data_IF_724463265507
#
_entry.id   IF_724463265507
#
_cell.length_a   1.000
_cell.length_b   1.000
_cell.length_c   1.000
_cell.angle_alpha   90.00
_cell.angle_beta   90.00
_cell.angle_gamma   90.00
#
_symmetry.space_group_name_H-M   'P 1'
#
loop_
_entity.id
_entity.type
_entity.pdbx_description
1 polymer ?
#
# COMPACT_ATOMS: atom_id res chain seq x y z
N UNK A 1 -21.70 -12.30 39.87
CA UNK A 1 -20.91 -11.45 39.53
C UNK A 1 -20.94 -10.54 41.02
N UNK A 2 -19.56 -10.33 41.75
CA UNK A 2 -19.88 -9.41 42.75
C UNK A 2 -18.61 -9.02 42.73
N UNK A 3 -18.80 -7.50 42.63
CA UNK A 3 -17.89 -6.44 42.56
C UNK A 3 -17.66 -5.99 43.84
N UNK A 4 -16.73 -6.42 44.40
CA UNK A 4 -15.98 -5.82 45.22
C UNK A 4 -14.39 -5.77 45.48
N UNK A 5 -13.51 -5.97 43.77
CA UNK A 5 -12.90 -5.50 43.23
C UNK A 5 -13.52 -5.40 41.54
N UNK A 6 -13.55 -4.25 40.90
CA UNK A 6 -14.54 -3.97 39.82
C UNK A 6 -13.52 -4.52 38.62
N UNK A 7 -13.42 -6.26 38.69
CA UNK A 7 -12.61 -6.61 37.35
C UNK A 7 -13.44 -7.58 36.39
N UNK A 8 -13.87 -7.09 35.32
CA UNK A 8 -14.27 -7.49 34.01
C UNK A 8 -13.68 -8.35 33.22
N UNK A 9 -13.35 -9.63 33.55
CA UNK A 9 -13.03 -10.73 32.72
C UNK A 9 -13.32 -10.98 31.83
N UNK A 10 -13.57 -10.61 30.29
CA UNK A 10 -13.78 -11.86 29.01
C UNK A 10 -12.46 -12.91 28.80
N UNK A 11 -13.11 -14.26 29.05
CA UNK A 11 -11.60 -15.49 28.69
C UNK A 11 -12.62 -16.12 27.82
N UNK A 12 -12.38 -16.59 26.55
CA UNK A 12 -12.23 -17.67 25.58
C UNK A 12 -13.67 -17.08 24.66
N UNK A 13 -12.67 -15.87 24.08
CA UNK A 13 -13.65 -15.39 23.07
C UNK A 13 -13.19 -15.76 22.18
N UNK A 14 -13.66 -16.34 21.11
CA UNK A 14 -13.49 -17.54 19.99
C UNK A 14 -14.61 -17.04 19.18
N UNK A 15 -14.21 -17.31 17.93
CA UNK A 15 -15.47 -17.13 16.84
C UNK A 15 -14.62 -17.43 15.27
N UNK A 16 -15.50 -17.90 14.21
CA UNK A 16 -15.22 -17.76 13.30
C UNK A 16 -15.53 -16.61 12.30
N UNK A 17 -14.70 -16.04 11.82
CA UNK A 17 -14.60 -14.98 10.70
C UNK A 17 -14.11 -15.24 9.50
N UNK A 18 -14.40 -14.82 8.28
CA UNK A 18 -13.61 -15.27 7.35
C UNK A 18 -13.04 -16.20 6.94
N UNK A 19 -13.59 -17.98 6.88
CA UNK A 19 -13.15 -18.88 6.92
C UNK A 19 -12.31 -18.99 7.75
N UNK A 20 -11.57 -18.33 8.59
CA UNK A 20 -10.52 -18.40 9.60
C UNK A 20 -11.06 -18.99 11.14
N UNK A 21 -10.71 -18.70 11.99
CA UNK A 21 -10.87 -18.70 13.37
C UNK A 21 -10.15 -16.88 14.19
N UNK A 22 -10.91 -16.61 15.00
CA UNK A 22 -10.79 -15.68 15.97
C UNK A 22 -10.57 -16.48 17.36
N UNK A 23 -9.47 -16.21 18.43
CA UNK A 23 -9.51 -15.87 19.80
C UNK A 23 -8.95 -14.60 20.26
N UNK A 24 -9.65 -14.54 21.72
CA UNK A 24 -9.14 -13.31 22.34
C UNK A 24 -9.43 -13.68 23.68
N UNK A 25 -9.07 -12.36 24.65
CA UNK A 25 -9.17 -12.25 25.72
C UNK A 25 -8.82 -11.27 26.40
N UNK A 26 -10.21 -10.41 27.25
CA UNK A 26 -9.62 -9.17 27.42
C UNK A 26 -9.76 -9.05 28.95
N UNK A 27 -9.25 -8.12 30.25
CA UNK A 27 -9.38 -8.26 31.40
C UNK A 27 -9.52 -6.60 31.31
N UNK A 28 -10.65 -6.40 31.81
CA UNK A 28 -10.67 -4.77 32.11
C UNK A 28 -11.19 -4.29 34.05
N UNK A 29 -9.96 -3.96 34.32
CA UNK A 29 -9.97 -3.38 35.82
C UNK A 29 -10.03 -1.83 36.02
N UNK A 30 -11.29 -1.72 36.58
CA UNK A 30 -11.48 -0.39 37.03
C UNK A 30 -10.45 -0.04 38.31
N UNK A 31 -10.29 1.36 38.23
CA UNK A 31 -9.24 2.10 39.28
C UNK A 31 -10.55 3.33 39.60
N UNK A 32 -9.74 3.45 40.85
CA UNK A 32 -10.79 5.15 41.02
C UNK A 32 -10.83 6.39 40.48
N UNK A 33 -9.69 6.42 39.48
CA UNK A 33 -10.73 7.42 38.02
C UNK A 33 -10.25 6.98 36.88
N UNK A 34 -10.12 5.48 36.40
CA UNK A 34 -9.29 4.99 35.31
C UNK A 34 -9.91 3.66 35.34
N UNK A 35 -10.20 2.82 33.77
CA UNK A 35 -9.89 1.85 33.91
C UNK A 35 -8.68 1.51 32.88
N UNK A 36 -7.97 0.12 33.46
CA UNK A 36 -7.33 -0.72 33.11
C UNK A 36 -7.79 -1.64 31.71
N UNK A 37 -7.42 -1.73 30.70
CA UNK A 37 -7.68 -2.90 29.72
C UNK A 37 -6.39 -3.06 29.33
N UNK A 38 -6.58 -4.63 29.33
CA UNK A 38 -5.53 -5.32 28.88
C UNK A 38 -5.91 -6.85 27.96
N UNK A 39 -5.22 -7.26 26.92
CA UNK A 39 -6.00 -8.26 25.95
C UNK A 39 -5.23 -8.81 24.75
N UNK A 40 -5.42 -10.02 24.54
CA UNK A 40 -4.53 -10.47 23.82
C UNK A 40 -6.10 -10.66 22.46
N UNK A 41 -5.40 -10.55 21.20
CA UNK A 41 -5.90 -10.98 20.19
C UNK A 41 -5.32 -12.35 19.23
N UNK A 42 -6.23 -12.68 18.89
CA UNK A 42 -5.26 -13.87 17.68
C UNK A 42 -6.23 -14.09 16.85
N UNK A 43 -5.97 -14.21 15.61
CA UNK A 43 -6.86 -14.20 13.94
C UNK A 43 -5.72 -15.50 13.64
N UNK A 44 -6.88 -16.77 12.83
CA UNK A 44 -5.44 -17.49 12.76
C UNK A 44 -6.34 -17.85 11.09
N UNK A 45 -5.57 -17.97 9.89
CA UNK A 45 -6.16 -18.05 8.30
C UNK A 45 -7.33 -17.36 7.97
N UNK A 46 -7.85 -15.87 8.27
CA UNK A 46 -8.92 -15.30 8.18
C UNK A 46 -8.65 -14.87 6.57
N UNK A 47 -9.64 -14.72 5.81
CA UNK A 47 -9.50 -14.20 4.69
C UNK A 47 -9.94 -12.91 4.41
N UNK A 48 -8.73 -12.06 3.82
CA UNK A 48 -8.98 -10.58 3.72
C UNK A 48 -9.78 -10.15 3.23
N UNK A 49 -10.42 -10.33 2.18
CA UNK A 49 -11.69 -10.17 1.42
C UNK A 49 -12.78 -10.15 2.17
N UNK A 50 -12.93 -11.19 3.08
CA UNK A 50 -14.30 -10.84 4.50
C UNK A 50 -13.28 -9.79 5.31
N UNK A 51 -12.45 -9.76 5.83
CA UNK A 51 -12.61 -8.26 6.92
C UNK A 51 -12.23 -6.86 6.23
N UNK A 52 -11.92 -7.02 4.63
CA UNK A 52 -11.84 -5.55 3.94
C UNK A 52 -13.30 -5.27 3.30
N UNK A 53 -14.08 -6.52 3.21
CA UNK A 53 -15.47 -5.65 2.28
C UNK A 53 -16.30 -4.71 2.68
N UNK A 54 -16.51 -4.94 4.62
CA UNK A 54 -17.27 -4.35 5.10
C UNK A 54 -17.07 -2.42 4.95
N UNK A 55 -15.40 -2.81 4.95
CA UNK A 55 -15.11 -0.87 4.86
C UNK A 55 -14.34 -0.57 3.63
N UNK A 56 -14.35 -1.43 2.71
CA UNK A 56 -13.25 -1.34 1.30
C UNK A 56 -14.17 -1.48 -0.10
N UNK A 57 -15.11 -1.56 -0.59
CA UNK A 57 -16.08 -2.72 -1.29
C UNK A 57 -15.20 -2.31 -2.99
N UNK A 58 -14.43 -1.48 -2.97
CA UNK A 58 -13.81 -1.67 -4.39
C UNK A 58 -12.21 -2.41 -4.71
N UNK A 59 -12.26 -3.58 -5.00
CA UNK A 59 -11.56 -4.57 -5.53
C UNK A 59 -10.63 -5.00 -3.80
N UNK A 60 -11.25 -5.60 -3.01
CA UNK A 60 -10.92 -5.72 -1.69
C UNK A 60 -9.72 -6.86 -2.32
N UNK A 61 -8.52 -6.77 -1.29
CA UNK A 61 -7.48 -7.84 -1.37
C UNK A 61 -7.56 -9.35 -1.07
N UNK A 62 -7.05 -10.05 -1.71
CA UNK A 62 -7.49 -11.71 -1.44
C UNK A 62 -6.08 -12.05 -0.66
N UNK A 63 -6.06 -13.12 0.30
CA UNK A 63 -5.59 -13.80 1.37
C UNK A 63 -5.45 -14.35 2.24
N UNK A 64 -4.96 -15.03 3.11
CA UNK A 64 -5.51 -15.33 4.50
C UNK A 64 -4.01 -14.44 5.38
N UNK A 65 -4.85 -13.78 6.41
CA UNK A 65 -4.51 -13.13 7.65
C UNK A 65 -4.15 -14.10 8.57
N UNK A 66 -3.22 -14.22 9.16
CA UNK A 66 -2.88 -14.29 10.81
C UNK A 66 -1.96 -13.38 11.31
N UNK A 67 -2.74 -12.98 12.44
CA UNK A 67 -2.40 -12.07 13.39
C UNK A 67 -1.89 -12.53 15.00
N UNK A 68 -1.45 -12.07 15.95
CA UNK A 68 -1.31 -12.24 16.81
C UNK A 68 -0.88 -11.09 17.57
N UNK A 69 -1.72 -10.43 18.40
CA UNK A 69 -1.17 -8.86 19.26
C UNK A 69 -1.94 -8.70 20.95
N UNK A 70 -0.86 -8.80 21.47
CA UNK A 70 -0.91 -8.29 23.16
C UNK A 70 -0.55 -6.39 23.15
N UNK A 71 -1.82 -6.33 23.95
CA UNK A 71 -2.21 -5.02 24.10
C UNK A 71 -2.47 -4.21 25.37
N UNK A 72 -2.03 -3.34 25.57
CA UNK A 72 -2.78 -2.66 26.65
C UNK A 72 -2.85 -1.29 27.40
N UNK A 73 -3.46 -0.80 27.89
CA UNK A 73 -4.42 0.57 27.90
C UNK A 73 -5.05 0.91 29.65
N UNK A 74 -4.94 2.44 29.59
CA UNK A 74 -5.21 3.19 30.71
C UNK A 74 -5.89 3.91 30.41
N UNK A 75 -7.55 4.48 30.98
CA UNK A 75 -8.01 5.67 30.55
C UNK A 75 -9.42 6.23 31.02
N UNK A 76 -10.07 7.44 31.29
CA UNK A 76 -10.23 7.68 31.60
C UNK A 76 -12.13 7.60 30.76
N UNK A 77 -12.17 7.35 29.81
CA UNK A 77 -13.10 7.09 28.42
C UNK A 77 -12.66 6.23 27.10
N UNK A 78 -13.60 5.96 26.83
CA UNK A 78 -13.16 4.67 25.97
C UNK A 78 -12.68 5.39 24.79
N UNK A 79 -12.62 6.73 24.43
CA UNK A 79 -11.73 6.52 23.20
C UNK A 79 -9.97 7.25 23.99
N UNK A 80 -10.22 7.60 25.27
CA UNK A 80 -8.93 7.71 26.05
C UNK A 80 -8.09 6.65 26.26
N UNK A 81 -8.78 5.33 26.57
CA UNK A 81 -8.38 3.80 26.59
C UNK A 81 -7.81 3.59 25.04
N UNK A 82 -8.72 3.53 23.94
CA UNK A 82 -8.06 3.57 22.87
C UNK A 82 -6.67 4.31 22.33
N UNK A 83 -6.82 5.20 22.88
CA UNK A 83 -5.48 6.29 22.45
C UNK A 83 -4.33 6.46 23.52
N UNK A 84 -4.51 5.46 24.55
CA UNK A 84 -3.62 4.72 25.50
C UNK A 84 -2.97 3.24 25.20
N UNK A 85 -3.64 2.63 24.10
CA UNK A 85 -3.26 1.27 24.10
C UNK A 85 -1.64 0.82 23.26
N UNK A 86 -1.25 0.36 24.40
CA UNK A 86 0.41 -0.07 23.44
C UNK A 86 0.50 -1.85 24.16
N UNK A 87 1.17 -1.92 22.40
CA UNK A 87 1.13 -3.35 22.10
C UNK A 87 1.83 -3.89 21.51
N UNK A 88 2.32 -4.92 21.23
CA UNK A 88 3.53 -5.60 19.57
C UNK A 88 2.40 -6.39 19.52
N UNK A 89 3.10 -7.36 17.91
CA UNK A 89 2.64 -8.66 17.50
C UNK A 89 3.15 -8.82 16.58
N UNK A 90 2.62 -9.84 15.94
CA UNK A 90 3.11 -10.51 14.54
C UNK A 90 1.73 -11.03 13.75
N UNK A 91 1.98 -10.24 12.16
CA UNK A 91 1.04 -10.60 11.14
C UNK A 91 2.20 -11.31 10.36
N UNK A 92 0.76 -12.30 10.12
CA UNK A 92 1.08 -13.10 8.93
C UNK A 92 0.33 -13.22 7.28
N UNK A 93 0.98 -13.35 6.21
CA UNK A 93 -0.09 -13.13 5.58
C UNK A 93 0.34 -14.50 4.34
N UNK A 94 -0.53 -14.99 3.90
CA UNK A 94 -0.54 -15.82 2.94
C UNK A 94 -0.89 -16.28 1.53
N UNK A 95 -0.78 -16.05 0.37
CA UNK A 95 -1.72 -16.04 -0.75
C UNK A 95 -1.89 -14.87 -0.74
N UNK A 96 -0.87 -13.79 -0.88
CA UNK A 96 -1.74 -12.44 -0.73
C UNK A 96 -1.67 -12.12 -2.57
N UNK A 97 -3.41 -12.01 -2.67
CA UNK A 97 -3.49 -11.43 -4.27
C UNK A 97 -3.99 -9.75 -4.32
N UNK A 98 -2.48 -8.59 -4.28
CA UNK A 98 -3.33 -7.38 -4.12
C UNK A 98 -3.45 -6.83 -5.86
N UNK A 99 -4.76 -6.40 -6.26
CA UNK A 99 -5.27 -5.89 -7.70
C UNK A 99 -4.19 -4.76 -7.86
N UNK A 100 -4.51 -4.34 -9.41
CA UNK A 100 -4.30 -3.45 -9.91
C UNK A 100 -2.64 -3.00 -8.82
N UNK A 101 -1.39 -4.11 -9.09
CA UNK A 101 -0.58 -4.00 -8.96
C UNK A 101 0.55 -4.46 -9.54
N UNK A 102 0.71 -4.86 -10.77
CA UNK A 102 1.43 -5.86 -11.44
C UNK A 102 2.79 -5.66 -11.42
N UNK A 103 3.72 -6.54 -10.56
CA UNK A 103 5.04 -6.59 -10.46
C UNK A 103 6.17 -6.00 -11.77
N UNK A 104 5.12 -6.68 -13.48
CA UNK A 104 6.13 -6.36 -14.17
C UNK A 104 5.98 -5.09 -14.88
N UNK A 105 5.13 -4.38 -13.89
CA UNK A 105 4.96 -2.85 -14.50
C UNK A 105 5.79 -1.89 -14.45
N UNK A 106 7.02 -2.53 -14.18
CA UNK A 106 8.54 -1.30 -14.06
C UNK A 106 9.13 -2.04 -15.31
N UNK A 107 9.36 -3.05 -15.53
CA UNK A 107 9.75 -4.06 -16.55
C UNK A 107 9.12 -3.12 -18.28
N UNK A 108 7.73 -3.22 -17.96
CA UNK A 108 6.74 -2.84 -19.16
C UNK A 108 7.02 -1.43 -19.37
N UNK A 109 7.45 -0.24 -18.34
CA UNK A 109 7.20 0.66 -18.33
C UNK A 109 8.91 1.49 -19.05
N UNK A 110 10.01 0.68 -18.77
CA UNK A 110 11.30 0.55 -19.05
C UNK A 110 11.25 0.18 -20.47
N UNK A 111 10.64 -0.89 -20.83
CA UNK A 111 10.85 -1.71 -22.40
C UNK A 111 10.23 -0.65 -23.14
N UNK A 112 8.94 0.15 -22.95
CA UNK A 112 8.31 0.73 -23.88
C UNK A 112 8.91 2.43 -24.13
N UNK A 113 9.69 2.96 -23.21
CA UNK A 113 10.65 4.01 -23.11
C UNK A 113 11.69 3.48 -23.91
N UNK A 114 12.50 2.16 -24.10
CA UNK A 114 13.40 1.96 -24.67
C UNK A 114 13.71 2.84 -26.16
N UNK A 115 12.96 2.99 -26.86
CA UNK A 115 13.03 4.09 -27.85
C UNK A 115 12.30 4.86 -27.85
N UNK A 116 13.07 6.46 -28.53
CA UNK A 116 12.52 7.40 -28.66
C UNK A 116 12.53 8.61 -27.22
N UNK A 117 12.06 9.35 -27.90
CA UNK A 117 12.63 10.50 -26.64
C UNK A 117 12.00 10.45 -25.25
N UNK A 118 12.50 10.44 -24.29
CA UNK A 118 11.77 10.31 -22.69
C UNK A 118 11.38 10.80 -22.69
N UNK A 119 9.69 10.26 -22.19
CA UNK A 119 8.19 10.88 -21.44
C UNK A 119 8.70 12.05 -20.54
N UNK A 120 8.33 12.80 -20.19
CA UNK A 120 8.00 13.62 -18.83
C UNK A 120 7.29 12.80 -17.81
N UNK A 121 7.33 13.41 -16.60
CA UNK A 121 7.54 12.64 -15.36
C UNK A 121 5.80 12.51 -15.42
N UNK A 122 5.24 13.22 -15.74
CA UNK A 122 3.30 13.08 -15.93
C UNK A 122 3.04 11.63 -16.43
N UNK A 123 3.67 11.87 -17.72
CA UNK A 123 3.31 10.67 -18.71
C UNK A 123 3.75 9.06 -18.31
N UNK A 124 5.06 9.57 -17.37
CA UNK A 124 5.46 8.18 -16.83
C UNK A 124 4.81 7.81 -15.61
N UNK A 125 4.67 8.65 -15.31
CA UNK A 125 3.08 8.12 -13.74
C UNK A 125 1.78 7.84 -14.66
N UNK A 126 1.54 7.93 -15.23
CA UNK A 126 0.50 7.27 -15.72
C UNK A 126 0.39 6.33 -16.88
N UNK A 127 1.87 6.06 -17.48
CA UNK A 127 1.93 5.22 -18.14
C UNK A 127 2.54 3.66 -16.56
N UNK A 128 3.09 3.82 -15.68
CA UNK A 128 2.97 3.16 -14.82
C UNK A 128 1.97 2.81 -14.07
N UNK A 129 0.74 3.33 -13.44
CA UNK A 129 -0.56 3.72 -13.06
C UNK A 129 -1.30 2.44 -14.24
N UNK A 130 -1.45 2.52 -15.33
CA UNK A 130 -2.01 1.85 -16.27
C UNK A 130 -1.09 0.27 -16.21
N UNK A 131 0.05 -0.09 -16.32
CA UNK A 131 0.71 -0.88 -16.34
C UNK A 131 0.79 -2.02 -14.81
N UNK A 132 0.77 -1.17 -13.67
CA UNK A 132 0.34 -1.31 -12.46
C UNK A 132 -1.59 -2.04 -12.81
N UNK A 133 -2.45 -1.47 -13.37
CA UNK A 133 -3.80 -2.23 -13.89
C UNK A 133 -3.81 -3.28 -14.40
N UNK A 134 -2.68 -3.72 -15.09
CA UNK A 134 -3.09 -4.99 -15.76
C UNK A 134 -2.67 -6.29 -14.70
N UNK A 135 -2.47 -6.07 -13.95
CA UNK A 135 -2.23 -7.48 -13.46
C UNK A 135 -2.83 -7.43 -11.60
N UNK A 136 -2.67 -8.49 -10.70
CA UNK A 136 -2.28 -8.42 -9.60
C UNK A 136 -1.06 -8.48 -9.08
N UNK A 137 -0.40 -8.11 -7.76
CA UNK A 137 0.83 -8.46 -7.35
C UNK A 137 0.40 -9.69 -6.44
N UNK A 138 1.12 -11.34 -6.86
CA UNK A 138 0.75 -12.36 -5.95
C UNK A 138 1.94 -12.68 -5.30
N UNK A 139 1.84 -12.88 -3.57
CA UNK A 139 2.78 -13.37 -2.91
C UNK A 139 2.35 -14.68 -2.18
N UNK A 140 3.27 -15.32 -2.04
CA UNK A 140 3.06 -16.93 -1.52
C UNK A 140 2.77 -16.51 0.12
N UNK A 141 3.82 -15.42 1.07
CA UNK A 141 3.76 -15.38 2.09
C UNK A 141 4.53 -14.04 2.85
N UNK A 142 3.89 -13.12 3.50
CA UNK A 142 4.33 -12.13 3.71
C UNK A 142 4.73 -12.09 5.32
N UNK A 143 5.44 -11.90 6.17
CA UNK A 143 5.43 -11.92 7.68
C UNK A 143 6.18 -10.26 7.83
N UNK A 144 5.84 -10.43 9.12
CA UNK A 144 5.59 -8.61 9.82
C UNK A 144 5.33 -8.49 11.10
N UNK A 145 6.16 -7.66 11.54
CA UNK A 145 5.63 -7.20 13.08
C UNK A 145 4.98 -5.65 13.29
N UNK A 146 4.21 -6.34 14.24
CA UNK A 146 3.60 -4.87 14.45
C UNK A 146 3.33 -4.18 15.80
N UNK A 147 3.33 -2.95 15.85
CA UNK A 147 3.32 -2.15 17.19
C UNK A 147 2.50 -1.48 17.33
N UNK A 148 1.88 -1.46 18.24
CA UNK A 148 0.87 -0.26 18.76
C UNK A 148 1.52 0.36 19.92
N UNK A 149 1.32 2.11 19.56
CA UNK A 149 2.12 3.06 20.74
C UNK A 149 0.42 3.90 20.21
N UNK A 150 0.15 3.96 21.76
CA UNK A 150 -0.68 5.39 21.65
C UNK A 150 -1.86 5.62 20.72
N UNK A 151 -2.58 4.11 20.79
CA UNK A 151 -3.46 3.81 19.78
C UNK A 151 -3.06 3.63 18.32
N UNK A 152 -1.74 4.25 17.65
CA UNK A 152 -2.00 4.02 16.36
C UNK A 152 -1.09 2.90 16.32
N UNK A 153 -1.27 2.10 15.34
CA UNK A 153 -0.83 0.49 14.49
C UNK A 153 -0.03 0.86 13.66
N UNK A 154 1.37 0.27 13.80
CA UNK A 154 2.82 1.04 13.05
C UNK A 154 2.85 -0.65 12.97
N UNK A 155 2.97 -1.12 11.28
CA UNK A 155 3.35 -2.32 10.49
C UNK A 155 5.00 -1.92 10.08
N UNK A 156 6.17 -2.82 10.47
CA UNK A 156 7.19 -2.75 10.52
C UNK A 156 7.39 -2.99 8.91
N UNK A 157 8.69 -2.92 8.46
CA UNK A 157 8.66 -3.08 7.19
C UNK A 157 8.89 -4.31 6.87
N UNK A 158 8.22 -4.94 5.95
CA UNK A 158 7.67 -6.30 5.06
C UNK A 158 8.11 -5.98 4.02
N UNK A 159 8.83 -7.27 3.07
CA UNK A 159 9.76 -7.16 2.14
C UNK A 159 9.38 -8.69 1.79
N UNK A 160 9.43 -8.75 0.09
CA UNK A 160 8.75 -9.77 -0.33
C UNK A 160 9.44 -9.76 -1.73
N UNK A 161 9.47 -10.45 -2.47
CA UNK A 161 9.98 -11.18 -3.93
C UNK A 161 8.62 -11.82 -4.86
N UNK A 162 8.25 -10.97 -6.12
CA UNK A 162 6.96 -11.40 -6.93
C UNK A 162 7.96 -11.08 -8.24
N UNK A 163 7.90 -12.08 -9.19
CA UNK A 163 7.65 -12.28 -10.80
C UNK A 163 8.96 -11.02 -11.20
N UNK A 164 10.17 -10.77 -10.47
CA UNK A 164 11.59 -9.96 -10.79
C UNK A 164 11.36 -8.55 -10.34
N UNK A 165 10.55 -8.33 -9.12
CA UNK A 165 10.15 -6.95 -8.52
C UNK A 165 10.60 -7.52 -6.97
N UNK A 166 10.86 -6.72 -6.46
CA UNK A 166 11.01 -6.53 -4.55
C UNK A 166 9.80 -5.75 -4.07
N UNK A 167 9.21 -6.06 -3.53
CA UNK A 167 8.03 -5.48 -2.81
C UNK A 167 8.46 -5.37 -1.46
N UNK A 168 7.82 -4.04 -1.13
CA UNK A 168 8.68 -3.28 0.20
C UNK A 168 7.17 -2.84 1.04
N UNK A 169 6.64 -3.68 2.21
CA UNK A 169 5.55 -2.92 2.63
C UNK A 169 5.47 -1.85 3.95
N UNK A 170 5.21 -0.64 4.29
CA UNK A 170 4.81 -0.35 5.29
C UNK A 170 3.29 0.58 5.86
N UNK A 171 3.19 0.86 7.01
CA UNK A 171 2.21 1.47 7.49
C UNK A 171 1.94 1.69 8.77
N UNK A 172 0.77 2.68 9.08
CA UNK A 172 0.44 2.90 9.70
C UNK A 172 -0.88 3.01 9.80
N UNK A 173 -2.31 2.95 10.91
CA UNK A 173 -3.24 2.99 11.60
C UNK A 173 -3.52 3.57 12.90
N UNK A 174 -4.54 4.85 12.46
CA UNK A 174 -4.56 5.46 14.05
C UNK A 174 -6.03 5.18 14.08
N UNK A 175 -5.73 4.49 15.40
CA UNK A 175 -7.52 3.58 16.03
C UNK A 175 -7.99 4.62 15.79
N UNK A 176 -8.14 5.47 16.65
CA UNK A 176 -8.95 6.72 17.07
C UNK A 176 -9.74 7.63 16.14
N UNK A 177 -8.84 7.77 15.00
CA UNK A 177 -9.54 8.57 13.77
C UNK A 177 -10.05 7.63 12.89
N UNK A 178 -9.51 6.67 12.47
CA UNK A 178 -10.04 5.23 11.78
C UNK A 178 -8.79 5.47 10.27
N UNK A 179 -7.97 6.38 10.55
CA UNK A 179 -6.99 6.82 9.64
C UNK A 179 -5.87 5.78 8.61
N UNK A 180 -6.02 5.60 8.09
CA UNK A 180 -5.28 4.68 7.10
C UNK A 180 -3.67 5.76 6.43
N UNK A 181 -2.49 5.10 6.81
CA UNK A 181 -1.39 5.92 5.81
C UNK A 181 -0.74 4.45 5.52
N UNK A 182 -1.11 3.72 4.43
CA UNK A 182 -0.04 2.34 3.72
C UNK A 182 1.10 3.08 2.59
N UNK A 183 1.54 1.94 2.17
CA UNK A 183 3.02 2.16 1.20
C UNK A 183 3.23 0.52 0.66
N UNK A 184 3.25 1.26 -0.53
CA UNK A 184 3.99 -0.44 -1.20
C UNK A 184 5.08 0.09 -2.20
N UNK A 185 6.43 0.14 -2.05
CA UNK A 185 7.46 0.11 -2.91
C UNK A 185 7.58 -1.05 -3.72
N UNK A 186 7.81 -0.44 -5.15
CA UNK A 186 8.34 -1.76 -5.77
C UNK A 186 9.48 -1.55 -6.94
N UNK A 187 10.24 -2.27 -6.64
CA UNK A 187 11.72 -2.16 -7.07
C UNK A 187 12.16 -3.27 -7.73
N UNK A 188 12.85 -2.72 -9.17
CA UNK A 188 13.68 -4.32 -10.05
C UNK A 188 14.42 -5.15 -9.64
N UNK A 189 14.04 -6.19 -9.15
CA UNK A 189 14.87 -6.78 -8.58
C UNK A 189 16.50 -7.27 -9.44
N UNK A 190 16.73 -7.09 -10.11
CA UNK A 190 17.81 -6.72 -11.08
C UNK A 190 18.49 -5.55 -11.27
N UNK A 191 19.17 -5.16 -10.96
CA UNK A 191 19.80 -3.90 -11.01
C UNK A 191 21.02 -3.77 -11.20
N UNK A 192 21.38 -3.64 -12.10
CA UNK A 192 23.04 -2.77 -12.86
C UNK A 192 23.01 -1.39 -13.08
N UNK A 193 23.20 -0.54 -12.58
CA UNK A 193 23.22 1.01 -12.00
C UNK A 193 21.93 1.66 -11.44
N UNK A 194 21.07 2.36 -11.96
CA UNK A 194 20.23 3.25 -10.79
C UNK A 194 18.61 1.75 -10.66
N UNK A 195 18.30 1.45 -9.87
CA UNK A 195 17.56 0.76 -9.29
C UNK A 195 16.10 1.60 -9.89
N UNK A 196 15.19 0.85 -10.59
CA UNK A 196 14.08 1.83 -11.18
C UNK A 196 13.04 0.91 -10.56
N UNK A 197 12.44 1.86 -9.77
CA UNK A 197 11.04 1.38 -8.59
C UNK A 197 9.93 2.43 -8.73
N UNK A 198 8.55 2.34 -8.03
CA UNK A 198 7.39 3.16 -8.34
C UNK A 198 7.06 2.77 -6.74
N UNK A 199 5.90 3.72 -5.95
CA UNK A 199 5.62 3.79 -4.90
C UNK A 199 3.90 3.85 -4.93
N UNK A 200 2.89 2.89 -4.36
CA UNK A 200 1.74 2.88 -4.21
C UNK A 200 1.30 3.78 -3.16
N UNK A 201 0.58 4.63 -2.36
CA UNK A 201 0.53 4.76 -1.23
C UNK A 201 -1.37 4.84 -1.12
N UNK A 202 -1.50 4.60 -0.07
CA UNK A 202 -3.38 4.18 0.75
C UNK A 202 -3.45 5.19 1.55
N UNK A 203 -3.91 6.26 1.46
CA UNK A 203 -4.12 7.44 2.89
C UNK A 203 -5.27 7.98 2.73
N UNK A 204 -6.23 8.14 4.14
CA UNK A 204 -7.51 8.18 4.37
C UNK A 204 -8.19 7.89 5.34
N UNK A 205 -9.64 7.94 5.49
CA UNK A 205 -10.10 7.15 5.96
C UNK A 205 -10.35 5.44 5.84
N UNK A 206 -10.01 4.55 6.68
CA UNK A 206 -9.72 3.44 6.39
C UNK A 206 -11.10 2.40 5.52
N UNK A 207 -11.92 3.28 5.43
CA UNK A 207 -13.48 2.87 4.84
C UNK A 207 -13.28 3.37 3.16
N UNK A 208 -12.77 4.22 2.87
CA UNK A 208 -11.94 5.04 1.28
C UNK A 208 -10.86 5.66 1.39
N UNK A 209 -9.45 4.65 1.66
CA UNK A 209 -8.73 5.39 1.44
C UNK A 209 -8.15 5.54 0.05
N UNK A 210 -7.51 6.79 -0.35
CA UNK A 210 -7.24 7.22 -1.47
C UNK A 210 -5.78 6.67 -1.67
N UNK A 211 -5.88 6.24 -3.07
CA UNK A 211 -4.84 5.54 -3.77
C UNK A 211 -3.83 6.60 -4.23
N UNK A 212 -2.79 6.96 -4.48
CA UNK A 212 -1.83 7.23 -5.26
C UNK A 212 -0.64 7.08 -5.72
N UNK A 213 0.05 7.17 -6.65
CA UNK A 213 0.86 6.29 -7.68
C UNK A 213 2.19 7.40 -7.63
N UNK A 214 3.20 7.37 -7.43
CA UNK A 214 4.29 7.95 -7.78
C UNK A 214 5.51 7.16 -8.53
N UNK A 215 6.18 7.57 -8.95
CA UNK A 215 7.29 7.05 -9.72
C UNK A 215 8.69 7.58 -10.37
N UNK A 216 9.24 8.49 -8.86
CA UNK A 216 10.78 9.16 -9.56
C UNK A 216 11.65 8.36 -10.12
N UNK A 217 12.02 6.80 -9.04
CA UNK A 217 12.73 6.00 -9.50
C UNK A 217 12.72 6.05 -10.74
N UNK A 218 11.51 5.72 -11.22
CA UNK A 218 11.19 4.85 -12.72
C UNK A 218 11.67 6.13 -13.66
N UNK A 219 11.45 7.62 -13.28
CA UNK A 219 12.46 8.45 -14.05
C UNK A 219 13.41 8.81 -14.06
N UNK A 220 13.90 8.68 -13.12
CA UNK A 220 15.74 9.03 -12.84
C UNK A 220 16.24 7.84 -13.86
N UNK A 221 15.53 6.54 -14.12
CA UNK A 221 16.07 5.33 -14.89
C UNK A 221 16.03 5.34 -16.50
N UNK A 222 14.85 6.20 -16.55
CA UNK A 222 14.68 6.14 -18.18
C UNK A 222 15.81 7.18 -18.29
N UNK A 223 15.74 8.43 -17.46
CA UNK A 223 16.09 9.25 -17.83
C UNK A 223 17.91 9.33 -17.96
N UNK A 224 18.48 8.53 -17.59
CA UNK A 224 19.81 7.63 -17.13
C UNK A 224 20.11 6.75 -18.71
N UNK A 225 18.94 6.06 -18.42
CA UNK A 225 19.60 5.24 -19.86
C UNK A 225 19.21 5.68 -21.22
N UNK A 226 18.50 7.46 -21.16
CA UNK A 226 18.58 7.82 -22.24
C UNK A 226 19.72 8.95 -22.60
N UNK A 227 20.88 9.14 -21.57
CA UNK A 227 21.58 10.22 -21.54
C UNK A 227 22.85 8.28 -22.23
N UNK A 228 23.09 7.62 -21.69
CA UNK A 228 23.79 6.55 -21.79
C UNK A 228 23.91 6.18 -23.32
N UNK A 229 22.41 6.22 -23.91
CA UNK A 229 21.92 5.81 -25.12
C UNK A 229 22.52 6.96 -26.43
N UNK A 230 22.39 8.08 -26.10
CA UNK A 230 23.24 9.09 -26.53
C UNK A 230 25.23 9.36 -26.38
N UNK A 231 25.25 9.06 -25.18
CA UNK A 231 26.48 8.91 -25.09
C UNK A 231 27.25 7.73 -26.33
N UNK A 232 26.55 6.64 -26.00
CA UNK A 232 26.93 5.37 -27.02
C UNK A 232 26.44 6.09 -28.58
N UNK A 233 25.72 6.59 -28.69
CA UNK A 233 25.53 7.15 -30.02
C UNK A 233 26.61 7.80 -30.82
N UNK A 234 26.99 8.91 -29.47
CA UNK A 234 28.08 9.82 -29.68
C UNK A 234 29.32 9.30 -29.95
N UNK A 235 29.46 8.19 -29.27
CA UNK A 235 31.09 7.18 -29.18
C UNK A 235 30.80 6.62 -30.89
N UNK A 236 30.17 5.71 -31.02
CA UNK A 236 30.12 5.67 -32.59
C UNK A 236 29.41 6.68 -33.53
N UNK A 237 29.44 7.39 -33.40
CA UNK A 237 29.55 8.78 -34.42
C UNK A 237 31.01 9.01 -34.28
N UNK A 238 31.64 9.05 -33.10
CA UNK A 238 32.71 9.55 -33.06
C UNK A 238 34.08 8.26 -33.04
N UNK A 239 34.16 7.47 -33.10
CA UNK A 239 34.46 5.65 -33.66
C UNK A 239 36.17 5.74 -33.00
N UNK A 240 35.63 6.57 -31.28
CA UNK A 240 36.31 5.99 -30.22
C UNK A 240 35.79 4.37 -29.68
N UNK A 241 36.27 3.29 -30.64
CA UNK A 241 36.20 2.18 -30.35
C UNK A 241 37.33 2.24 -28.87
N UNK A 242 37.09 1.79 -27.81
CA UNK A 242 38.16 2.12 -26.43
C UNK A 242 38.95 0.77 -26.65
N UNK A 243 40.11 0.92 -27.21
CA UNK A 243 40.94 0.23 -27.52
C UNK A 243 41.01 -0.74 -26.54
N UNK A 244 41.29 -2.40 -27.35
CA UNK A 244 41.08 -3.23 -26.43
C UNK A 244 42.94 -3.11 -25.53
N UNK A 245 43.02 -3.51 -24.15
CA UNK A 245 44.27 -3.22 -23.54
C UNK A 245 45.24 -4.18 -24.15
N UNK A 246 45.29 -3.45 -25.39
CA UNK A 246 46.55 -4.51 -26.06
C UNK A 246 47.92 -4.31 -24.94
N UNK A 247 48.01 -5.80 -24.19
CA UNK A 247 49.44 -5.25 -23.29
C UNK A 247 50.84 -4.74 -24.22
N UNK A 248 51.01 -3.75 -23.69
CA UNK A 248 52.54 -3.68 -24.29
C UNK A 248 53.20 -3.26 -22.98
N UNK A 249 54.23 -4.57 -22.53
CA UNK A 249 55.47 -4.39 -21.85
C UNK A 249 56.15 -3.42 -23.09
N UNK A 250 56.26 -2.44 -22.16
CA UNK A 250 58.02 -1.50 -23.50
C UNK A 250 58.79 -0.70 -21.94
N UNK A 251 59.14 -1.64 -21.52
CA UNK A 251 60.27 -1.26 -20.72
C UNK A 251 61.02 0.40 -21.11
N UNK A 252 61.22 1.55 -19.87
CA UNK A 252 61.38 2.48 -19.78
C UNK A 252 62.82 2.76 -19.27
N UNK A 253 63.64 3.13 -19.76
CA UNK A 253 64.95 3.20 -19.12
C UNK A 253 65.14 4.16 -18.04
N UNK A 254 65.93 3.75 -16.96
CA UNK A 254 66.57 4.40 -15.68
C UNK A 254 66.86 5.25 -15.72
N UNK A 255 66.01 7.24 -15.46
CA UNK A 255 66.68 8.22 -14.90
C UNK A 255 66.50 7.61 -13.51
N UNK A 256 68.35 8.27 -13.58
CA UNK A 256 69.05 8.47 -12.34
C UNK A 256 68.15 9.60 -11.38
N UNK A 257 67.75 8.77 -9.98
CA UNK A 257 67.66 10.24 -9.01
C UNK A 257 69.12 10.05 -7.84
N UNK A 258 69.44 11.23 -7.67
CA UNK A 258 69.99 11.65 -6.75
C UNK A 258 69.75 11.77 -5.06
N UNK A 259 70.30 11.03 -4.02
CA UNK A 259 70.10 10.98 -3.03
C UNK A 259 70.05 12.29 -1.89
N UNK A 260 69.19 11.61 -0.84
CA UNK A 260 69.36 12.25 0.41
C UNK A 260 67.86 12.05 1.04
N UNK A 261 67.13 11.75 2.30
CA UNK A 261 68.07 11.93 3.45
C UNK A 261 67.25 10.14 4.30
N UNK A 262 67.39 9.48 5.85
CA UNK A 262 66.75 8.67 5.83
C UNK A 262 65.80 9.28 7.08
N UNK A 263 64.64 8.69 7.43
CA UNK A 263 63.83 9.16 8.48
C UNK A 263 64.02 7.67 9.48
N UNK A 264 64.23 8.16 11.31
CA UNK A 264 64.57 7.34 11.88
C UNK A 264 63.03 6.26 12.37
N UNK A 265 63.19 5.53 13.07
CA UNK A 265 62.17 4.35 13.34
C UNK A 265 61.67 5.24 14.48
N UNK A 266 59.87 4.60 14.58
CA UNK A 266 59.38 4.96 15.95
C UNK A 266 59.44 3.88 17.24
N UNK A 267 60.03 4.77 18.46
CA UNK A 267 60.22 4.09 19.41
C UNK A 267 59.27 3.68 20.41
N UNK A 268 59.32 2.26 20.63
CA UNK A 268 58.37 1.37 21.81
C UNK A 268 58.28 2.12 23.42
N UNK A 269 57.30 2.91 23.43
CA UNK A 269 57.27 3.34 25.09
C UNK A 269 56.17 2.16 25.32
N UNK A 270 56.59 2.00 26.64
CA UNK A 270 55.68 1.43 27.49
C UNK A 270 55.42 2.59 28.73
N UNK A 271 53.82 1.33 29.55
CA UNK A 271 53.13 1.99 30.64
C UNK A 271 52.96 3.59 31.42
N UNK A 272 52.05 3.22 31.78
CA UNK A 272 51.39 4.24 32.92
C UNK A 272 50.37 4.94 32.86
N UNK A 273 48.82 4.79 33.40
CA UNK A 273 47.95 4.96 34.42
C UNK A 273 47.29 6.20 33.88
N UNK A 274 45.76 6.06 34.11
CA UNK A 274 44.85 6.99 34.93
C UNK A 274 44.60 8.12 33.55
N UNK A 275 42.82 7.77 32.71
CA UNK A 275 41.97 8.66 32.39
C UNK A 275 40.91 8.06 31.88
N UNK A 276 39.78 7.11 32.73
CA UNK A 276 38.41 7.06 31.61
C UNK A 276 37.94 7.92 31.73
N UNK A 277 37.57 8.70 30.40
CA UNK A 277 36.34 9.56 30.37
C UNK A 277 36.03 9.52 28.20
N UNK A 278 35.07 8.59 28.76
CA UNK A 278 34.67 8.25 26.83
C UNK A 278 34.57 9.58 26.10
N UNK A 279 34.78 9.67 25.38
CA UNK A 279 34.76 10.90 24.13
C UNK A 279 33.70 9.59 23.07
N UNK A 280 32.24 10.73 22.80
CA UNK A 280 31.38 10.04 21.84
C UNK A 280 30.29 10.47 21.87
N UNK A 281 30.26 11.95 22.16
CA UNK A 281 29.13 12.77 21.50
C UNK A 281 28.84 14.05 21.23
N UNK A 282 29.18 13.63 19.59
CA UNK A 282 29.46 14.68 18.51
C UNK A 282 28.54 15.00 17.38
N UNK A 283 27.82 13.43 17.08
CA UNK A 283 27.22 13.28 16.07
C UNK A 283 25.29 13.42 16.29
N UNK A 284 24.79 13.76 17.87
CA UNK A 284 23.53 14.31 18.22
C UNK A 284 23.44 15.64 18.13
N UNK A 285 24.36 16.79 18.07
CA UNK A 285 24.10 17.82 17.97
C UNK A 285 23.62 18.60 16.77
N UNK A 286 24.16 17.99 15.70
CA UNK A 286 23.28 18.08 14.31
C UNK A 286 22.62 18.30 13.72
N UNK A 287 21.45 16.99 13.96
CA UNK A 287 20.01 16.37 13.88
C UNK A 287 19.09 17.28 14.32
N UNK A 288 19.73 17.98 15.41
CA UNK A 288 18.01 18.79 15.99
C UNK A 288 18.10 20.50 15.28
N UNK A 289 19.00 21.03 14.71
CA UNK A 289 18.73 22.03 13.67
C UNK A 289 18.18 22.49 12.68
N UNK A 290 17.38 20.88 11.85
CA UNK A 290 17.17 20.81 10.80
C UNK A 290 15.42 20.86 11.29
N UNK A 291 14.92 19.84 12.48
CA UNK A 291 13.41 20.00 12.19
C UNK A 291 12.59 21.67 13.20
N UNK A 292 13.83 22.09 13.08
CA UNK A 292 13.24 23.62 13.39
C UNK A 292 12.96 24.88 12.54
N UNK A 293 13.26 24.52 11.05
CA UNK A 293 13.33 25.85 9.86
C UNK A 293 11.84 25.02 9.67
N UNK A 294 11.11 24.05 8.80
CA UNK A 294 10.15 23.62 7.90
C UNK A 294 8.58 24.03 9.42
N UNK A 295 8.90 23.76 10.85
CA UNK A 295 7.63 24.71 11.60
C UNK A 295 7.98 26.01 11.82
N UNK A 296 9.10 26.75 11.31
CA UNK A 296 8.27 28.28 11.14
C UNK A 296 7.14 28.66 10.09
N UNK A 297 7.80 27.69 9.09
CA UNK A 297 6.71 27.84 7.57
C UNK A 297 5.09 27.88 7.72
N UNK A 298 4.94 26.78 8.65
CA UNK A 298 3.75 26.34 9.01
C UNK A 298 2.49 27.28 9.67
N UNK A 299 3.70 27.62 10.84
CA UNK A 299 2.72 28.61 11.26
C UNK A 299 2.69 30.33 10.98
N UNK A 300 3.26 30.61 9.83
CA UNK A 300 3.36 31.59 9.20
C UNK A 300 1.81 31.75 8.05
N UNK A 301 1.44 29.94 7.24
CA UNK A 301 0.76 30.03 6.68
C UNK A 301 -0.60 30.14 7.12
N UNK A 302 -0.53 29.42 8.58
CA UNK A 302 -2.02 29.60 9.56
C UNK A 302 -1.90 30.49 10.03
N UNK A 303 -1.31 31.31 10.32
CA UNK A 303 -1.85 32.80 10.63
C UNK A 303 -2.14 33.71 9.85
N UNK A 304 -1.90 33.14 8.27
CA UNK A 304 -2.66 34.60 7.13
C UNK A 304 -4.07 33.73 6.49
N UNK A 305 -4.14 32.35 7.03
CA UNK A 305 -5.87 32.61 7.08
C UNK A 305 -6.54 32.51 7.93
N UNK A 306 -6.12 32.69 9.19
CA UNK A 306 -6.89 33.46 10.29
C UNK A 306 -7.40 34.59 10.31
N UNK A 307 -7.13 35.51 9.32
CA UNK A 307 -7.27 37.23 10.00
C UNK A 307 -8.46 37.21 8.08
N UNK A 308 -8.87 36.13 7.90
CA UNK A 308 -10.26 36.50 6.82
C UNK A 308 -11.45 35.97 7.12
N UNK A 309 -11.41 36.03 8.33
CA UNK A 309 -13.32 35.82 8.75
C UNK A 309 -13.46 36.75 10.52
N UNK A 310 -13.68 37.92 10.06
CA UNK A 310 -14.02 38.75 11.64
C UNK A 310 -15.41 39.26 11.07
N UNK A 311 -16.72 38.10 12.16
CA UNK A 311 -17.94 38.83 12.02
C UNK A 311 -17.94 40.15 12.23
N UNK A 312 -18.62 41.20 11.36
CA UNK A 312 -19.20 42.01 11.42
C UNK A 312 -20.40 42.08 12.40
N UNK A 313 -20.41 42.08 13.82
CA UNK A 313 -21.62 42.13 14.71
C UNK A 313 -21.73 43.58 15.21
N UNK A 314 -22.44 44.63 14.09
CA UNK A 314 -22.83 45.82 15.17
C UNK A 314 -23.76 46.73 14.25
N UNK A 315 -25.24 46.51 14.99
CA UNK A 315 -25.89 47.97 15.07
C UNK A 315 -27.06 47.90 13.93
N UNK A 316 -28.27 47.30 14.39
CA UNK A 316 -29.28 48.36 14.32
C UNK A 316 -30.34 48.09 14.70
N UNK A 317 -31.17 48.86 15.63
CA UNK A 317 -32.32 48.93 16.27
C UNK A 317 -33.53 50.00 15.56
N UNK A 318 -34.32 49.93 15.79
CA UNK A 318 -35.33 49.85 15.96
C UNK A 318 -36.45 50.31 14.46
N UNK A 319 -37.76 49.94 14.13
CA UNK A 319 -39.26 50.32 15.19
C UNK A 319 -39.98 49.38 15.18
N UNK A 320 -41.08 49.17 16.31
CA UNK A 320 -42.36 47.95 15.96
C UNK A 320 -43.36 49.06 15.50
N UNK A 321 -44.39 48.23 14.79
CA UNK A 321 -45.95 48.69 14.52
C UNK A 321 -46.16 46.73 14.01
N UNK A 322 -47.45 46.59 14.61
CA UNK A 322 -48.52 47.25 14.52
C UNK A 322 -49.67 46.82 14.69
N UNK A 323 -50.88 45.73 15.04
CA UNK A 323 -52.08 45.22 14.76
C UNK A 323 -52.66 45.19 13.42
N UNK A 324 -52.99 44.13 12.86
CA UNK A 324 -54.27 43.90 12.33
C UNK A 324 -54.90 42.27 12.19
N UNK A 325 -56.21 42.20 12.81
CA UNK A 325 -56.96 40.44 12.86
C UNK A 325 -57.57 40.11 11.43
N UNK A 326 -58.16 39.44 11.66
CA UNK A 326 -59.47 37.94 10.98
C UNK A 326 -58.78 37.67 9.69
N UNK A 327 -59.33 36.25 9.31
CA UNK A 327 -60.94 35.65 9.98
C UNK A 327 -61.18 34.97 9.04
N UNK A 328 -61.80 33.47 9.86
CA UNK A 328 -62.79 32.85 9.04
C UNK A 328 -62.22 31.81 8.37
N UNK A 329 -61.93 30.06 8.56
CA UNK A 329 -63.20 29.50 8.25
C UNK A 329 -63.92 29.28 6.49
N UNK A 330 -63.60 28.08 5.77
CA UNK A 330 -64.70 26.78 6.13
C UNK A 330 -64.46 25.83 5.44
N UNK A 331 -64.74 24.46 6.16
CA UNK A 331 -64.48 22.86 5.23
C UNK A 331 -64.75 23.04 3.73
N UNK A 332 -64.17 21.93 3.15
CA UNK A 332 -64.93 20.42 3.02
C UNK A 332 -65.60 20.30 1.83
N UNK A 333 -65.05 20.12 0.98
CA UNK A 333 -66.22 19.18 0.02
C UNK A 333 -65.23 18.04 -0.64
N UNK A 334 -65.61 16.80 -0.64
CA UNK A 334 -65.42 15.58 -1.54
C UNK A 334 -65.83 16.08 -2.67
N UNK A 335 -65.60 15.12 -4.09
CA UNK A 335 -66.07 14.78 -4.92
C UNK A 335 -64.80 13.75 -5.94
N UNK A 336 -65.19 12.58 -6.04
CA UNK A 336 -64.25 11.57 -6.61
C UNK A 336 -64.21 11.61 -8.06
N UNK A 337 -63.33 10.71 -9.12
CA UNK A 337 -63.16 10.74 -10.18
C UNK A 337 -64.29 9.62 -11.36
N UNK A 338 -63.90 10.23 -12.43
CA UNK A 338 -64.70 9.60 -13.67
C UNK A 338 -63.75 9.97 -14.75
N UNK A 339 -63.54 8.52 -14.97
CA UNK A 339 -62.77 8.09 -16.15
C UNK A 339 -63.10 8.68 -17.94
N UNK A 340 -62.81 8.00 -18.89
CA UNK A 340 -61.80 9.31 -19.92
C UNK A 340 -62.36 8.81 -21.39
N UNK A 341 -61.61 9.03 -22.29
CA UNK A 341 -61.41 8.63 -23.46
C UNK A 341 -61.50 9.73 -24.67
N UNK A 342 -60.94 8.95 -25.98
CA UNK A 342 -61.55 9.93 -27.53
C UNK A 342 -60.01 10.90 -27.57
N UNK A 343 -59.29 10.57 -28.31
CA UNK A 343 -59.04 10.31 -29.78
C UNK A 343 -58.52 11.93 -30.28
N UNK A 344 -57.57 11.86 -31.76
CA UNK A 344 -56.96 10.76 -32.43
C UNK A 344 -56.09 11.83 -33.23
N UNK A 345 -54.79 11.24 -33.59
CA UNK A 345 -54.62 11.79 -35.06
C UNK A 345 -52.94 11.01 -35.12
N UNK A 346 -52.69 9.83 -36.24
CA UNK A 346 -51.76 10.19 -37.19
C UNK A 346 -50.27 9.72 -37.03
N UNK A 347 -49.32 9.15 -37.36
CA UNK A 347 -49.29 8.23 -38.93
C UNK A 347 -48.73 7.23 -38.78
N UNK A 348 -48.49 6.19 -39.85
CA UNK A 348 -48.05 5.20 -40.71
C UNK A 348 -47.01 4.60 -39.87
N UNK A 349 -47.43 3.19 -40.05
CA UNK A 349 -47.33 2.28 -41.15
C UNK A 349 -46.70 1.84 -42.09
N UNK A 350 -45.57 0.12 -41.28
CA UNK A 350 -45.11 -0.70 -41.94
C UNK A 350 -45.14 -2.21 -41.54
N UNK A 351 -45.84 -2.91 -41.94
CA UNK A 351 -45.85 -4.67 -42.20
C UNK A 351 -44.56 -4.90 -42.44
N UNK A 352 -43.80 -6.15 -41.33
CA UNK A 352 -44.14 -7.66 -41.48
C UNK A 352 -44.31 -9.01 -41.11
N UNK A 353 -45.26 -9.56 -41.44
CA UNK A 353 -45.73 -10.57 -40.55
C UNK A 353 -45.08 -12.09 -40.98
N UNK A 354 -45.14 -12.90 -40.20
CA UNK A 354 -45.35 -14.24 -40.02
C UNK A 354 -44.28 -15.24 -40.81
N UNK A 355 -44.09 -15.90 -40.31
CA UNK A 355 -44.71 -17.47 -39.78
C UNK A 355 -43.69 -18.75 -38.59
N UNK A 356 -43.79 -18.88 -37.35
CA UNK A 356 -44.81 -19.95 -37.76
C UNK A 356 -44.09 -21.41 -38.65
N UNK A 357 -43.81 -22.53 -37.35
CA UNK A 357 -44.06 -23.30 -36.67
C UNK A 357 -42.32 -24.35 -36.27
N UNK A 358 -42.25 -24.80 -35.42
CA UNK A 358 -43.20 -25.90 -34.16
C UNK A 358 -42.12 -27.09 -33.92
N UNK A 359 -41.95 -27.64 -33.54
CA UNK A 359 -42.06 -28.78 -32.00
C UNK A 359 -41.11 -30.21 -32.80
N UNK A 360 -40.74 -31.09 -32.33
CA UNK A 360 -40.48 -31.43 -30.88
C UNK A 360 -39.22 -32.89 -31.18
N UNK A 361 -38.13 -33.08 -29.94
CA UNK A 361 -37.97 -34.09 -29.18
C UNK A 361 -37.63 -35.57 -30.26
N UNK A 362 -36.51 -36.05 -29.60
CA UNK A 362 -36.27 -37.43 -28.72
C UNK A 362 -35.35 -38.24 -29.68
N UNK A 363 -34.39 -39.12 -28.87
CA UNK A 363 -34.22 -40.46 -28.99
C UNK A 363 -32.80 -41.09 -29.60
N UNK A 364 -32.22 -41.35 -29.05
CA UNK A 364 -30.79 -42.23 -29.46
C UNK A 364 -31.56 -43.81 -29.81
N UNK A 365 -30.55 -44.58 -30.62
CA UNK A 365 -29.56 -45.67 -30.05
C UNK A 365 -28.31 -46.05 -30.59
N UNK A 366 -27.55 -46.82 -29.63
CA UNK A 366 -26.79 -47.83 -29.59
C UNK A 366 -26.04 -47.79 -30.75
N UNK A 367 -24.84 -48.71 -30.67
CA UNK A 367 -23.72 -48.89 -31.89
C UNK A 367 -23.61 -50.30 -32.60
N UNK A 368 -22.80 -51.07 -32.96
CA UNK A 368 -21.45 -51.37 -32.27
C UNK A 368 -20.44 -51.61 -33.25
N UNK A 369 -18.72 -51.50 -32.81
CA UNK A 369 -17.85 -52.23 -33.97
C UNK A 369 -16.49 -52.52 -32.69
N UNK A 370 -16.11 -53.44 -32.66
CA UNK A 370 -14.64 -53.51 -31.85
C UNK A 370 -13.43 -53.56 -32.91
N UNK A 371 -12.51 -53.10 -32.37
CA UNK A 371 -10.65 -54.03 -32.60
C UNK A 371 -10.00 -53.32 -31.57
N UNK A 372 -9.34 -54.45 -30.61
CA UNK A 372 -8.27 -54.28 -30.26
C UNK A 372 -7.25 -54.40 -31.26
N UNK A 373 -5.73 -53.91 -30.66
CA UNK A 373 -4.57 -54.25 -30.82
C UNK A 373 -3.82 -54.51 -29.99
N UNK A 374 -2.65 -55.31 -29.10
CA UNK A 374 -1.88 -55.51 -27.49
C UNK A 374 -0.74 -54.45 -27.70
N UNK A 375 -0.28 -54.14 -26.73
CA UNK A 375 1.50 -53.98 -26.76
C UNK A 375 2.34 -54.70 -26.73
N UNK A 376 3.78 -54.76 -27.18
CA UNK A 376 4.71 -55.33 -27.05
C UNK A 376 5.97 -54.98 -26.07
N UNK A 377 6.15 -56.19 -25.60
CA UNK A 377 7.15 -56.18 -24.11
C UNK A 377 8.16 -57.26 -24.64
N UNK A 378 9.40 -56.74 -23.93
CA UNK A 378 10.80 -57.88 -23.98
C UNK A 378 11.85 -58.20 -24.94
N UNK A 379 12.86 -57.61 -24.85
CA UNK A 379 14.39 -58.45 -24.70
C UNK A 379 15.26 -57.73 -24.39
N UNK A 380 16.13 -58.33 -22.92
CA UNK A 380 17.56 -57.92 -22.48
C UNK A 380 18.34 -59.24 -22.90
N UNK A 381 19.67 -59.01 -23.23
CA UNK A 381 20.63 -59.44 -23.01
C UNK A 381 21.71 -59.60 -24.33
N UNK A 382 23.02 -59.66 -24.06
CA UNK A 382 24.16 -59.77 -22.82
C UNK A 382 25.52 -58.76 -23.51
N UNK A 383 26.03 -58.64 -22.95
CA UNK A 383 27.60 -58.26 -22.79
C UNK A 383 28.65 -58.70 -23.63
N UNK A 384 29.36 -58.28 -24.14
CA UNK A 384 30.67 -59.01 -24.76
C UNK A 384 31.56 -57.62 -24.99
N UNK A 385 32.62 -57.08 -23.51
CA UNK A 385 34.05 -56.76 -23.91
C UNK A 385 34.19 -55.66 -22.68
#
# INVERSE_FOLDING_TARGET
MQARDATLELRDLSGGIGGGTLNGALTLRRRPEMVAAEGHLGLDGVDLAALVQPVAPRAPPAGRLSLSVDMGGVGRSPLALVQSLSGQGTLGLQALELPATDPRAIASVLADTATGTPPDERRVVQMFDRALARGPLKLAALDSTVSLVNGVVRLSTARAQADGARATFSGTLDLPRLYLDGTLDLESAEAGGAVPGGTISWRGPIAAPERRVSAPALVAAISMRAIERETRRLEERQGLVPAPSAGSGTTLPASTQPASTPAPPPRVFRAGATGSRPIGSRAILARRRARNIRAREWRRCADAHAGAHEPAAAGQRARPHGRSAAGGADRDRTHGPDAPGASLSAARGRELRRADAGLRQSDAPAGPGARRVKPGRDQISPASA
#
